data_IF_575311434437
#
_entry.id   IF_575311434437
#
_cell.length_a   1.000
_cell.length_b   1.000
_cell.length_c   1.000
_cell.angle_alpha   90.00
_cell.angle_beta   90.00
_cell.angle_gamma   90.00
#
_symmetry.space_group_name_H-M   'P 1'
#
loop_
_entity.id
_entity.type
_entity.pdbx_description
1 polymer ?
#
# COMPACT_ATOMS: atom_id res chain seq x y z
N UNK A 1 3.74 20.03 8.80
CA UNK A 1 3.46 20.88 8.67
C UNK A 1 2.33 22.39 8.33
N UNK A 2 2.81 23.05 9.19
CA UNK A 2 2.13 24.44 9.72
C UNK A 2 1.65 25.77 8.28
N UNK A 3 0.56 25.29 7.57
CA UNK A 3 0.71 26.22 6.56
C UNK A 3 -0.45 27.52 7.21
N UNK A 4 0.79 28.41 7.19
CA UNK A 4 -0.42 30.00 6.88
C UNK A 4 -0.02 30.59 5.98
N UNK A 5 -1.44 31.36 6.04
CA UNK A 5 -1.37 32.66 4.70
C UNK A 5 -0.21 33.23 4.42
N UNK A 6 0.45 33.61 3.29
CA UNK A 6 1.19 34.44 3.06
C UNK A 6 1.42 35.56 3.40
N UNK A 7 2.38 35.73 4.61
CA UNK A 7 2.45 36.82 5.28
C UNK A 7 2.29 37.01 6.52
N UNK A 8 1.72 35.82 6.93
CA UNK A 8 0.76 35.69 8.19
C UNK A 8 2.41 35.55 9.28
N UNK A 9 2.42 36.34 10.39
CA UNK A 9 3.76 36.25 11.49
C UNK A 9 3.16 36.61 12.82
N UNK A 10 1.82 36.38 12.62
CA UNK A 10 0.95 36.15 14.39
C UNK A 10 0.98 34.16 14.70
N UNK A 11 0.26 33.91 16.15
CA UNK A 11 -0.06 32.63 16.57
C UNK A 11 -1.14 32.63 15.91
N UNK A 12 -1.05 30.96 15.44
CA UNK A 12 -1.46 29.96 14.54
C UNK A 12 -3.39 29.92 15.34
N UNK A 13 -4.34 30.89 14.28
CA UNK A 13 -5.86 30.83 15.01
C UNK A 13 -6.21 29.55 14.49
N UNK A 14 -7.48 28.98 15.33
CA UNK A 14 -8.53 28.29 14.63
C UNK A 14 -8.83 28.74 13.04
N UNK A 15 -8.86 27.77 12.25
CA UNK A 15 -9.64 27.64 11.38
C UNK A 15 -8.09 27.28 9.96
N UNK A 16 -7.03 27.44 11.40
CA UNK A 16 -5.39 27.88 10.18
C UNK A 16 -5.04 25.98 9.89
N UNK A 17 -5.49 25.34 8.58
CA UNK A 17 -4.95 24.15 8.81
C UNK A 17 -4.09 23.45 8.62
N UNK A 18 -3.65 22.59 9.99
CA UNK A 18 -2.29 22.02 9.85
C UNK A 18 -2.38 20.63 9.11
N UNK A 19 -1.00 20.18 8.47
CA UNK A 19 -1.53 19.29 7.79
C UNK A 19 0.00 18.20 8.51
N UNK A 20 -0.09 17.39 8.40
CA UNK A 20 1.02 16.26 8.65
C UNK A 20 0.61 14.57 8.04
N UNK A 21 2.06 14.06 7.43
CA UNK A 21 1.97 12.88 6.90
C UNK A 21 3.44 12.13 7.78
N UNK A 22 3.48 12.63 8.72
CA UNK A 22 4.98 12.04 9.55
C UNK A 22 4.40 10.86 10.42
N UNK A 23 4.10 9.81 9.80
CA UNK A 23 3.80 8.13 9.94
C UNK A 23 3.62 7.12 9.03
N UNK A 24 3.59 6.34 9.60
CA UNK A 24 3.99 5.23 8.47
C UNK A 24 2.98 5.30 7.20
N UNK A 25 3.33 4.76 6.07
CA UNK A 25 2.71 5.07 4.74
C UNK A 25 2.04 6.69 4.37
N UNK A 26 2.51 7.36 5.53
CA UNK A 26 2.55 9.05 4.65
C UNK A 26 3.39 9.36 3.94
N UNK A 27 2.20 10.23 3.29
CA UNK A 27 3.33 10.66 2.09
C UNK A 27 2.16 12.65 1.99
N UNK A 28 2.84 13.09 1.91
CA UNK A 28 3.22 15.02 1.62
C UNK A 28 4.28 15.19 1.53
N UNK A 29 4.64 15.99 0.96
CA UNK A 29 5.52 16.46 0.63
C UNK A 29 5.66 18.75 0.75
N UNK A 30 5.04 19.15 0.41
CA UNK A 30 4.97 20.72 0.50
C UNK A 30 3.26 20.59 0.34
N UNK A 31 2.88 21.85 1.14
CA UNK A 31 1.22 22.97 0.83
C UNK A 31 1.77 23.82 0.59
N UNK A 32 1.23 24.46 -0.83
CA UNK A 32 1.29 25.91 -0.89
C UNK A 32 -0.39 26.68 -0.59
N UNK A 33 -0.72 27.76 0.29
CA UNK A 33 -1.67 28.15 0.24
C UNK A 33 -1.88 29.29 -0.37
N UNK A 34 -3.42 28.80 -1.46
CA UNK A 34 -3.54 29.78 -2.54
C UNK A 34 -4.68 30.94 -2.07
N UNK A 35 -5.44 30.53 -1.57
CA UNK A 35 -6.49 31.44 -0.39
C UNK A 35 -6.83 30.86 0.14
N UNK A 36 -8.05 31.53 1.05
CA UNK A 36 -8.43 31.17 2.58
C UNK A 36 -9.09 29.43 2.42
N UNK A 37 -9.60 29.46 0.79
CA UNK A 37 -10.11 27.99 1.12
C UNK A 37 -9.87 27.06 -0.13
N UNK A 38 -8.05 27.34 -0.55
CA UNK A 38 -7.92 26.92 -1.63
C UNK A 38 -6.25 26.04 -1.03
N UNK A 39 -5.82 25.13 -1.50
CA UNK A 39 -4.70 24.75 -0.89
C UNK A 39 -4.25 23.61 -2.39
N UNK A 40 -2.69 24.22 -2.87
CA UNK A 40 -1.69 23.42 -3.49
C UNK A 40 -1.11 22.13 -3.30
N UNK A 41 -1.41 21.39 -2.87
CA UNK A 41 -0.58 19.71 -2.35
C UNK A 41 0.38 19.05 -3.45
N UNK A 42 1.89 19.34 -2.98
CA UNK A 42 2.92 18.51 -3.30
C UNK A 42 3.07 17.56 -3.33
N UNK A 43 2.70 16.02 -3.98
CA UNK A 43 3.02 14.47 -3.49
C UNK A 43 4.48 14.75 -3.48
N UNK A 44 5.50 13.77 -2.19
CA UNK A 44 6.97 13.43 -2.42
C UNK A 44 7.04 12.60 -3.65
N UNK A 45 8.28 12.46 -4.12
CA UNK A 45 8.37 11.59 -5.05
C UNK A 45 8.54 10.28 -4.08
N UNK A 46 8.51 8.73 -4.36
CA UNK A 46 9.57 8.17 -4.14
C UNK A 46 10.68 7.72 -4.10
N UNK A 47 10.84 7.25 -2.78
CA UNK A 47 12.41 7.21 -2.26
C UNK A 47 13.30 7.40 -3.86
N UNK A 48 14.60 7.72 -3.66
CA UNK A 48 15.55 8.02 -4.53
C UNK A 48 15.23 7.41 -5.87
N UNK A 49 13.72 8.09 -6.15
CA UNK A 49 13.20 7.97 -7.66
C UNK A 49 12.43 9.38 -7.87
N UNK A 50 12.99 10.01 -8.42
CA UNK A 50 12.09 11.42 -8.54
C UNK A 50 10.91 11.38 -9.56
N UNK A 51 11.11 10.46 -10.42
CA UNK A 51 9.77 9.94 -11.57
C UNK A 51 8.37 9.94 -10.78
N UNK A 52 7.81 9.28 -10.10
CA UNK A 52 6.95 8.56 -9.22
C UNK A 52 6.20 9.32 -8.18
N UNK A 53 5.55 9.89 -8.75
CA UNK A 53 4.42 10.49 -7.94
C UNK A 53 2.76 10.48 -7.84
N UNK A 54 1.85 9.70 -6.76
CA UNK A 54 1.06 9.05 -7.48
C UNK A 54 -0.09 8.71 -5.90
N UNK A 55 0.69 8.58 -4.84
CA UNK A 55 0.38 7.67 -3.61
C UNK A 55 0.58 8.75 -2.84
N UNK A 56 -0.54 9.97 -2.27
CA UNK A 56 -0.73 10.44 -0.70
C UNK A 56 -1.80 9.92 0.14
N UNK A 57 -1.00 10.29 1.21
CA UNK A 57 -1.57 9.84 2.63
C UNK A 57 -0.98 10.85 3.77
N UNK A 58 -1.93 11.67 4.56
CA UNK A 58 -1.86 13.08 5.04
C UNK A 58 -2.99 13.37 5.81
N UNK A 59 -2.71 13.89 7.20
CA UNK A 59 -3.97 13.95 8.35
C UNK A 59 -4.00 15.84 8.25
N UNK A 60 -5.59 16.66 8.26
CA UNK A 60 -5.49 17.73 8.45
C UNK A 60 -6.14 18.03 9.57
N UNK A 61 -5.73 18.65 10.48
CA UNK A 61 -6.11 19.29 11.55
C UNK A 61 -6.16 20.56 11.79
N UNK A 62 -6.55 21.19 13.21
CA UNK A 62 -7.06 22.78 13.73
C UNK A 62 -8.48 22.98 12.26
N UNK A 63 -9.34 22.10 12.17
CA UNK A 63 -10.37 22.78 11.17
C UNK A 63 -11.23 23.70 11.89
N UNK A 64 -11.97 24.05 11.25
CA UNK A 64 -13.53 24.55 11.93
C UNK A 64 -14.33 23.61 11.12
N UNK A 65 -15.96 23.85 12.33
CA UNK A 65 -17.30 23.30 11.82
C UNK A 65 -17.81 24.35 10.22
N UNK A 66 -18.06 23.45 9.43
CA UNK A 66 -18.68 24.00 8.05
C UNK A 66 -17.50 24.37 7.22
N UNK A 67 -16.30 24.90 7.52
CA UNK A 67 -14.70 25.07 7.09
C UNK A 67 -15.06 24.34 5.13
N UNK A 68 -15.22 24.66 4.55
CA UNK A 68 -15.57 24.55 2.71
C UNK A 68 -13.70 24.82 2.28
N UNK A 69 -13.42 23.48 2.08
CA UNK A 69 -11.68 23.92 1.37
C UNK A 69 -11.63 23.02 -0.17
N UNK A 70 -10.95 23.42 -0.93
CA UNK A 70 -10.33 22.59 -1.78
C UNK A 70 -9.25 22.65 -1.83
N UNK A 71 -8.59 20.56 -2.04
CA UNK A 71 -7.51 20.38 -1.95
C UNK A 71 -6.68 19.83 -3.47
N UNK A 72 -6.09 21.15 -4.25
CA UNK A 72 -5.29 20.39 -5.00
C UNK A 72 -4.34 19.88 -5.32
N UNK A 73 -3.89 18.50 -5.65
CA UNK A 73 -2.76 17.70 -5.74
C UNK A 73 -2.30 18.03 -7.60
N UNK A 74 -1.34 18.64 -7.08
CA UNK A 74 -1.04 19.36 -8.45
C UNK A 74 0.24 18.72 -9.34
N UNK A 75 0.98 17.73 -9.04
CA UNK A 75 2.26 17.14 -9.07
C UNK A 75 2.11 15.30 -9.24
N UNK A 76 0.95 15.02 -9.88
CA UNK A 76 0.47 13.95 -10.30
C UNK A 76 1.66 13.33 -11.38
N UNK A 77 2.62 11.99 -11.35
CA UNK A 77 3.21 11.65 -12.41
C UNK A 77 2.06 10.68 -13.37
N UNK A 78 1.33 10.45 -13.13
CA UNK A 78 0.45 9.44 -14.34
C UNK A 78 -0.41 10.77 -15.20
N UNK A 79 0.06 10.28 -16.46
CA UNK A 79 -1.29 11.04 -17.58
C UNK A 79 -2.36 10.43 -17.60
N UNK A 80 -2.66 8.96 -17.36
CA UNK A 80 -3.42 8.14 -17.26
C UNK A 80 -3.56 7.78 -15.87
N UNK A 81 -5.04 8.49 -15.75
CA UNK A 81 -5.76 8.02 -14.16
C UNK A 81 -6.81 7.56 -14.21
N UNK A 82 -6.78 6.50 -13.20
CA UNK A 82 -8.58 6.18 -13.10
C UNK A 82 -9.53 6.90 -12.48
N UNK A 83 -8.52 8.04 -12.08
CA UNK A 83 -9.61 9.19 -11.04
C UNK A 83 -10.39 10.16 -12.55
N UNK A 84 -9.93 9.92 -13.87
CA UNK A 84 -10.85 10.05 -15.41
C UNK A 84 -12.42 9.05 -15.14
N UNK A 85 -11.84 7.62 -14.55
CA UNK A 85 -13.16 7.00 -14.53
C UNK A 85 -13.94 6.42 -13.26
N UNK A 86 -13.95 7.71 -12.84
CA UNK A 86 -14.68 7.78 -11.32
C UNK A 86 -13.78 7.43 -10.07
N UNK A 87 -12.44 7.12 -9.58
CA UNK A 87 -11.88 6.61 -8.93
C UNK A 87 -12.04 7.87 -7.80
N UNK A 88 -12.00 8.02 -6.68
CA UNK A 88 -12.02 9.14 -5.53
C UNK A 88 -11.03 8.74 -4.64
N UNK A 89 -10.36 9.79 -3.67
CA UNK A 89 -9.69 9.52 -2.62
C UNK A 89 -10.79 9.12 -1.71
N UNK A 90 -9.70 8.61 -0.79
CA UNK A 90 -11.16 8.16 1.09
C UNK A 90 -10.30 8.91 2.13
N UNK A 91 -11.30 9.38 2.50
CA UNK A 91 -11.20 9.54 4.08
C UNK A 91 -11.78 9.35 5.37
N UNK A 92 -11.01 9.49 6.75
CA UNK A 92 -11.70 9.34 7.56
C UNK A 92 -11.08 10.09 9.26
N UNK A 93 -11.91 10.09 9.86
CA UNK A 93 -11.60 10.99 11.02
C UNK A 93 -11.30 10.07 12.51
N UNK A 94 -10.92 10.71 13.13
CA UNK A 94 -10.67 10.37 14.43
C UNK A 94 -12.47 9.92 15.00
N UNK A 95 -12.96 10.81 14.95
CA UNK A 95 -14.77 10.05 15.77
C UNK A 95 -15.32 9.25 14.86
N UNK A 96 -14.61 9.07 13.10
CA UNK A 96 -15.08 8.51 12.31
C UNK A 96 -13.74 7.57 11.73
N UNK A 97 -13.34 6.58 12.36
CA UNK A 97 -12.22 5.80 12.28
C UNK A 97 -12.52 4.81 11.03
N UNK A 98 -13.39 4.45 10.27
CA UNK A 98 -13.41 3.74 9.19
C UNK A 98 -14.03 4.39 7.91
N UNK A 99 -12.77 4.40 6.65
CA UNK A 99 -12.46 4.81 5.84
C UNK A 99 -13.50 4.76 4.64
N UNK A 100 -14.04 5.96 4.16
CA UNK A 100 -14.75 6.30 3.02
C UNK A 100 -14.56 6.79 1.93
N UNK A 101 -15.21 6.81 0.95
CA UNK A 101 -14.70 7.06 -0.27
C UNK A 101 -15.65 8.40 -0.53
N UNK A 102 -14.63 9.75 -0.66
CA UNK A 102 -15.46 10.84 -1.16
C UNK A 102 -16.31 10.78 -2.33
N UNK A 103 -17.45 11.19 -2.34
CA UNK A 103 -18.56 11.56 -3.52
C UNK A 103 -17.55 11.97 -4.37
N UNK A 104 -17.90 10.56 -5.76
CA UNK A 104 -17.24 11.10 -6.89
C UNK A 104 -16.87 12.55 -7.51
N UNK A 105 -18.58 13.08 -7.54
CA UNK A 105 -19.11 14.66 -7.78
C UNK A 105 -18.33 15.71 -7.24
N UNK A 106 -17.72 15.20 -6.46
CA UNK A 106 -16.57 16.19 -5.65
C UNK A 106 -15.21 16.11 -5.65
N UNK A 107 -14.91 15.29 -7.08
CA UNK A 107 -13.37 15.46 -6.91
C UNK A 107 -13.46 15.38 -8.41
N UNK A 108 -12.18 16.17 -9.52
CA UNK A 108 -12.00 16.53 -10.42
C UNK A 108 -10.63 16.61 -10.80
N UNK A 109 -10.41 15.64 -12.18
CA UNK A 109 -9.24 15.14 -12.47
C UNK A 109 -8.97 16.17 -13.60
N UNK A 110 -8.26 16.82 -14.24
CA UNK A 110 -7.83 17.94 -15.48
C UNK A 110 -6.75 18.09 -15.67
N UNK A 111 -6.43 18.42 -16.98
CA UNK A 111 -5.05 19.25 -17.37
C UNK A 111 -5.23 20.74 -16.96
N UNK A 112 -4.17 20.95 -16.07
CA UNK A 112 -3.87 22.39 -16.00
C UNK A 112 -2.80 23.00 -16.25
N UNK A 113 -3.13 24.51 -17.03
CA UNK A 113 -2.02 25.26 -17.80
C UNK A 113 -0.90 25.79 -16.93
N UNK A 114 -1.51 26.06 -16.05
CA UNK A 114 -0.45 26.74 -14.61
C UNK A 114 0.15 25.96 -13.65
N UNK A 115 -0.20 24.70 -13.55
CA UNK A 115 0.84 23.26 -13.16
C UNK A 115 1.37 23.16 -14.01
N UNK A 116 2.23 23.80 -14.87
CA UNK A 116 3.35 22.74 -16.02
C UNK A 116 2.33 22.38 -17.27
N UNK A 117 1.32 22.43 -17.54
CA UNK A 117 0.25 21.46 -18.62
C UNK A 117 0.04 20.05 -17.88
N UNK A 118 0.65 20.07 -16.57
CA UNK A 118 0.55 18.22 -15.60
C UNK A 118 -1.17 18.42 -15.20
N UNK A 119 -1.27 16.95 -14.85
CA UNK A 119 -2.56 16.65 -14.28
C UNK A 119 -3.13 17.04 -12.93
N UNK A 120 -4.32 17.64 -12.21
CA UNK A 120 -3.94 18.51 -11.37
C UNK A 120 -5.29 17.66 -10.91
N UNK A 121 -5.65 16.25 -9.48
CA UNK A 121 -6.30 16.26 -9.07
C UNK A 121 -7.04 17.23 -7.86
N UNK A 122 -8.03 17.66 -8.18
CA UNK A 122 -9.12 18.62 -6.91
C UNK A 122 -10.12 18.15 -6.50
N UNK A 123 -10.04 17.91 -4.95
CA UNK A 123 -11.03 17.81 -4.21
C UNK A 123 -11.70 18.47 -3.37
N UNK A 124 -13.15 18.54 -3.40
CA UNK A 124 -13.73 19.72 -2.57
C UNK A 124 -14.29 18.90 -1.30
N UNK A 125 -13.96 20.06 0.11
CA UNK A 125 -14.25 19.29 1.45
C UNK A 125 -14.74 20.14 2.65
N UNK A 126 -15.79 19.29 3.03
CA UNK A 126 -16.66 20.14 4.21
C UNK A 126 -16.68 19.47 5.73
N UNK A 127 -15.32 19.96 6.18
CA UNK A 127 -15.35 19.90 7.81
C UNK A 127 -16.31 19.71 8.67
N UNK A 128 -16.81 18.88 9.14
CA UNK A 128 -18.15 19.01 10.23
C UNK A 128 -17.91 18.99 11.52
N UNK A 129 -16.55 18.64 12.28
CA UNK A 129 -16.35 18.84 13.33
C UNK A 129 -14.90 18.95 13.71
N UNK A 130 -14.74 20.17 14.84
CA UNK A 130 -13.65 20.81 14.76
C UNK A 130 -12.46 20.10 15.43
N UNK A 131 -13.33 19.03 16.33
CA UNK A 131 -11.80 18.72 17.77
C UNK A 131 -11.65 16.96 16.60
N UNK A 132 -11.83 16.75 15.52
CA UNK A 132 -11.76 16.17 14.87
C UNK A 132 -10.34 16.09 14.12
N UNK A 133 -9.29 14.87 13.77
CA UNK A 133 -8.23 15.16 13.06
C UNK A 133 -8.42 14.09 11.62
N UNK A 134 -8.46 14.73 10.34
CA UNK A 134 -9.57 14.25 9.09
C UNK A 134 -7.90 13.28 8.44
N UNK A 135 -8.10 12.37 7.89
CA UNK A 135 -6.79 11.64 7.39
C UNK A 135 -7.34 11.21 5.94
N UNK A 136 -6.72 12.06 4.41
CA UNK A 136 -7.23 11.38 3.71
C UNK A 136 -5.93 10.42 3.00
N UNK A 137 -6.55 9.66 2.42
CA UNK A 137 -5.45 8.82 1.16
C UNK A 137 -5.79 8.47 -0.30
N UNK A 138 -5.08 8.30 -1.14
CA UNK A 138 -5.09 7.86 -2.11
C UNK A 138 -6.01 6.55 -2.58
N UNK A 139 -6.07 5.66 -1.98
CA UNK A 139 -6.81 4.51 -1.46
C UNK A 139 -6.51 4.27 0.19
N UNK A 140 -7.69 2.96 0.57
CA UNK A 140 -7.77 2.35 1.65
C UNK A 140 -6.14 1.92 2.07
N UNK A 141 -5.61 2.99 2.81
CA UNK A 141 -4.11 2.65 3.44
C UNK A 141 -4.18 0.78 4.14
N UNK A 142 -3.12 0.33 3.47
CA UNK A 142 -2.70 -1.28 3.98
C UNK A 142 -1.29 -1.04 4.84
N UNK A 143 -0.90 -0.60 5.81
CA UNK A 143 0.50 -0.29 6.36
C UNK A 143 0.98 -1.98 6.95
N UNK A 144 2.78 -1.78 7.23
CA UNK A 144 3.28 -3.16 7.25
C UNK A 144 3.03 -3.24 8.84
N UNK A 145 3.09 -2.62 9.69
CA UNK A 145 2.31 -2.82 11.26
C UNK A 145 0.87 -3.71 11.07
N UNK A 146 0.18 -3.41 10.37
CA UNK A 146 -1.12 -3.83 10.09
C UNK A 146 -0.79 -4.93 9.83
N UNK A 147 -0.22 -5.42 9.05
CA UNK A 147 0.07 -6.96 8.20
C UNK A 147 0.79 -7.47 9.32
N UNK A 148 1.92 -7.25 10.39
CA UNK A 148 2.41 -8.10 11.52
C UNK A 148 1.55 -8.23 12.25
N UNK A 149 0.87 -7.45 12.63
CA UNK A 149 -0.46 -7.65 13.64
C UNK A 149 -1.10 -8.88 13.18
N UNK A 150 -1.91 -8.35 11.93
CA UNK A 150 -2.43 -9.62 11.30
C UNK A 150 -1.62 -11.08 11.48
N UNK A 151 -0.46 -11.20 10.98
CA UNK A 151 -0.09 -12.52 10.79
C UNK A 151 0.14 -12.68 12.28
N UNK A 152 0.40 -12.24 13.30
CA UNK A 152 0.68 -12.17 14.98
C UNK A 152 -0.81 -13.26 15.05
N UNK A 153 -1.73 -12.63 15.05
CA UNK A 153 -2.88 -12.95 15.41
C UNK A 153 -3.52 -14.21 15.04
N UNK A 154 -2.80 -14.35 13.20
CA UNK A 154 -2.79 -15.73 12.57
C UNK A 154 -2.21 -16.87 13.61
N UNK A 155 -1.02 -16.46 13.72
CA UNK A 155 -0.09 -17.23 14.46
C UNK A 155 -0.72 -18.10 15.41
N UNK A 156 -0.58 -16.86 16.47
CA UNK A 156 -1.51 -17.19 17.56
C UNK A 156 -2.64 -18.36 17.71
N UNK A 157 -3.26 -18.52 16.71
CA UNK A 157 -4.27 -19.57 16.48
C UNK A 157 -3.82 -21.03 16.57
N UNK A 158 -2.61 -21.31 16.26
CA UNK A 158 -1.43 -22.41 16.59
C UNK A 158 -2.15 -23.40 15.30
N UNK A 159 -2.85 -23.26 14.31
CA UNK A 159 -3.10 -24.21 13.14
C UNK A 159 -1.91 -25.30 13.00
N UNK A 160 -2.18 -26.19 12.86
CA UNK A 160 -1.27 -27.48 12.38
C UNK A 160 -1.43 -26.99 11.07
N UNK A 161 -1.96 -26.33 9.85
CA UNK A 161 -2.08 -26.42 8.80
C UNK A 161 -1.12 -25.38 8.14
N UNK A 162 -0.77 -24.04 9.32
CA UNK A 162 -0.60 -22.88 9.09
C UNK A 162 1.18 -22.93 9.86
N UNK A 163 1.88 -22.61 8.67
CA UNK A 163 3.33 -22.46 9.69
C UNK A 163 3.67 -20.34 8.70
N UNK A 164 4.28 -20.19 9.66
CA UNK A 164 4.97 -18.24 9.55
C UNK A 164 6.15 -18.23 9.69
N UNK A 165 7.06 -18.12 8.06
CA UNK A 165 8.75 -18.31 8.61
C UNK A 165 9.06 -16.82 8.31
N UNK A 166 10.51 -16.64 8.15
CA UNK A 166 10.84 -14.98 8.02
C UNK A 166 11.58 -15.53 6.78
N UNK A 167 11.41 -14.89 5.75
CA UNK A 167 12.02 -15.75 4.51
C UNK A 167 13.24 -14.48 4.30
N UNK A 168 13.12 -13.66 4.76
CA UNK A 168 13.99 -12.68 4.65
C UNK A 168 13.94 -11.33 5.56
N UNK A 169 14.91 -10.38 5.03
CA UNK A 169 14.48 -9.18 5.51
C UNK A 169 14.84 -8.26 4.09
N UNK A 170 14.18 -6.81 4.38
CA UNK A 170 14.27 -5.80 3.83
C UNK A 170 15.65 -5.13 3.98
N UNK A 171 15.73 -4.00 3.00
CA UNK A 171 16.99 -2.98 3.11
C UNK A 171 17.32 -2.73 4.72
N UNK A 172 15.48 -1.77 4.99
CA UNK A 172 15.28 -1.33 6.24
C UNK A 172 15.38 -2.50 7.72
N UNK A 173 15.52 -3.70 7.17
CA UNK A 173 15.54 -4.77 7.86
C UNK A 173 14.30 -5.15 8.51
N UNK A 174 13.58 -4.64 7.90
CA UNK A 174 11.78 -5.08 7.79
C UNK A 174 11.52 -6.95 8.10
N UNK A 175 10.85 -7.44 8.49
CA UNK A 175 10.98 -9.05 7.90
C UNK A 175 10.07 -9.02 6.95
N UNK A 176 10.68 -9.86 6.02
CA UNK A 176 9.72 -10.48 5.03
C UNK A 176 9.09 -11.60 5.21
N UNK A 177 7.64 -11.91 5.80
CA UNK A 177 6.87 -13.21 5.66
C UNK A 177 6.90 -14.10 4.47
N UNK A 178 6.96 -15.00 4.86
CA UNK A 178 6.34 -16.31 4.19
C UNK A 178 5.14 -17.22 4.80
N UNK A 179 3.91 -17.42 4.59
CA UNK A 179 3.06 -18.22 4.67
C UNK A 179 3.32 -19.61 4.31
N UNK A 180 3.18 -20.71 4.85
CA UNK A 180 2.48 -21.68 4.17
C UNK A 180 1.54 -22.49 4.50
N UNK A 181 0.72 -22.76 3.88
CA UNK A 181 -0.27 -23.18 4.11
C UNK A 181 -0.95 -24.42 3.74
N UNK A 182 -1.04 -25.80 4.26
CA UNK A 182 -1.21 -26.97 3.59
C UNK A 182 -1.64 -27.91 4.74
N UNK A 183 -2.41 -29.19 4.08
CA UNK A 183 -2.32 -30.34 5.40
C UNK A 183 -1.43 -30.74 5.10
N UNK A 184 -1.06 -31.98 6.21
CA UNK A 184 0.21 -33.13 5.85
C UNK A 184 0.49 -33.91 5.22
N UNK A 185 -0.67 -33.85 4.11
CA UNK A 185 -0.12 -35.01 3.43
C UNK A 185 0.38 -35.33 2.23
N UNK A 186 0.54 -36.41 1.40
CA UNK A 186 1.51 -36.35 1.01
C UNK A 186 1.43 -36.38 -0.80
N UNK A 187 2.33 -36.08 -1.68
CA UNK A 187 1.99 -35.34 -3.18
C UNK A 187 1.12 -34.53 -3.01
N UNK A 188 1.31 -32.79 -3.41
CA UNK A 188 0.68 -31.89 -3.50
C UNK A 188 1.19 -30.56 -4.57
N UNK A 189 0.41 -30.05 -5.12
CA UNK A 189 0.61 -29.30 -6.18
C UNK A 189 0.88 -27.66 -5.60
N UNK A 190 1.78 -27.00 -6.21
CA UNK A 190 2.78 -26.04 -5.58
C UNK A 190 1.87 -24.66 -5.44
N UNK A 191 1.61 -23.50 -5.25
CA UNK A 191 1.19 -22.52 -5.29
C UNK A 191 1.90 -21.59 -4.96
N UNK A 192 2.31 -20.43 -5.54
CA UNK A 192 3.48 -19.20 -4.66
C UNK A 192 2.59 -17.84 -5.39
N UNK A 193 1.98 -17.12 -4.09
CA UNK A 193 1.36 -16.19 -4.41
C UNK A 193 2.13 -14.83 -3.59
N UNK A 194 2.68 -13.90 -4.59
CA UNK A 194 2.99 -12.45 -3.96
C UNK A 194 2.30 -11.00 -4.07
N UNK A 195 2.38 -10.39 -3.29
CA UNK A 195 1.28 -9.16 -3.06
C UNK A 195 2.50 -7.93 -2.75
N UNK A 196 1.79 -6.76 -3.07
CA UNK A 196 2.67 -5.29 -2.43
C UNK A 196 3.72 -5.56 -2.91
N UNK A 197 4.10 -5.71 -4.55
CA UNK A 197 5.23 -5.47 -5.35
C UNK A 197 5.34 -4.12 -5.44
N UNK A 198 4.36 -3.16 -5.61
CA UNK A 198 4.53 -1.90 -5.62
C UNK A 198 3.83 -1.70 -4.58
N UNK A 199 4.22 -1.00 -3.44
CA UNK A 199 3.80 -0.46 -2.33
C UNK A 199 2.27 0.41 -2.43
N UNK A 200 2.06 1.73 -3.39
CA UNK A 200 1.06 2.13 -3.69
C UNK A 200 -0.24 1.41 -3.78
N UNK A 201 -0.06 0.38 -4.16
CA UNK A 201 -1.15 -0.89 -4.91
C UNK A 201 -1.86 -1.38 -3.27
N UNK A 202 -2.38 -0.79 -2.42
CA UNK A 202 -2.64 -1.27 -1.10
C UNK A 202 -3.74 -2.11 -1.41
N UNK A 203 -4.66 -1.99 -2.36
CA UNK A 203 -5.96 -3.17 -2.80
C UNK A 203 -5.20 -4.85 -2.30
N UNK A 204 -4.41 -4.83 -2.89
CA UNK A 204 -3.20 -6.00 -3.26
C UNK A 204 -3.58 -6.83 -1.77
N UNK A 205 -3.00 -6.32 -0.82
CA UNK A 205 -2.58 -6.35 0.11
C UNK A 205 -4.53 -7.01 1.40
N UNK A 206 -5.28 -6.33 1.01
CA UNK A 206 -6.65 -7.01 1.06
C UNK A 206 -7.24 -7.59 0.93
N UNK A 207 -6.87 -8.22 -0.91
CA UNK A 207 -7.19 -9.27 -1.39
C UNK A 207 -6.39 -10.51 -0.69
N UNK A 208 -4.83 -10.15 -0.30
CA UNK A 208 -4.05 -10.89 -0.32
C UNK A 208 -4.80 -11.55 1.18
N UNK A 209 -4.93 -10.49 1.91
CA UNK A 209 -5.39 -11.40 3.50
C UNK A 209 -6.76 -11.76 3.45
N UNK A 210 -7.61 -11.60 2.42
CA UNK A 210 -8.79 -12.45 2.08
C UNK A 210 -8.86 -14.08 1.44
N UNK A 211 -7.55 -14.17 0.79
CA UNK A 211 -6.96 -15.14 0.44
C UNK A 211 -6.86 -15.89 1.49
N UNK A 212 -5.41 -15.77 2.12
CA UNK A 212 -5.29 -16.54 3.61
C UNK A 212 -6.27 -16.45 4.95
N UNK A 213 -7.29 -15.73 4.88
CA UNK A 213 -8.61 -16.05 5.49
C UNK A 213 -9.43 -17.15 5.12
N UNK A 214 -9.38 -17.17 3.66
CA UNK A 214 -10.21 -18.15 3.09
C UNK A 214 -9.36 -19.67 3.23
N UNK A 215 -8.06 -19.43 2.99
CA UNK A 215 -7.28 -20.79 3.00
C UNK A 215 -6.87 -21.57 4.38
N UNK A 216 -7.37 -20.56 5.48
CA UNK A 216 -7.13 -21.02 7.00
C UNK A 216 -8.45 -21.70 7.23
N UNK A 217 -9.43 -20.64 6.72
CA UNK A 217 -11.26 -21.19 7.51
C UNK A 217 -11.72 -22.74 7.52
N UNK A 218 -12.56 -23.04 7.94
CA UNK A 218 -12.85 -24.12 8.14
C UNK A 218 -14.04 -24.40 7.19
N UNK A 219 -13.92 -23.61 5.95
CA UNK A 219 -14.91 -23.77 4.82
C UNK A 219 -14.08 -25.20 4.05
N UNK A 220 -15.65 -26.05 3.38
CA UNK A 220 -15.10 -27.20 2.99
C UNK A 220 -14.02 -27.27 1.65
N UNK A 221 -14.67 -26.01 0.42
CA UNK A 221 -13.18 -25.76 -0.23
C UNK A 221 -12.43 -25.40 0.31
N UNK A 222 -11.48 -24.67 1.36
CA UNK A 222 -10.96 -24.03 1.94
C UNK A 222 -9.91 -25.93 2.69
N UNK A 223 -10.68 -26.73 2.85
CA UNK A 223 -10.10 -27.82 3.00
C UNK A 223 -9.82 -28.88 2.14
N UNK A 224 -10.45 -28.95 1.08
CA UNK A 224 -9.99 -29.52 0.12
C UNK A 224 -8.84 -29.12 -1.22
N UNK A 225 -8.47 -27.69 -0.61
CA UNK A 225 -7.34 -27.08 -1.01
C UNK A 225 -6.47 -27.21 -0.55
N UNK A 226 -6.54 -27.27 0.49
CA UNK A 226 -4.90 -27.71 2.06
C UNK A 226 -4.04 -29.41 1.45
N UNK A 227 -5.79 -29.70 1.67
CA UNK A 227 -5.22 -31.08 0.86
C UNK A 227 -4.29 -31.58 0.00
N UNK A 228 -4.63 -30.89 -1.17
CA UNK A 228 -4.23 -30.59 -2.37
C UNK A 228 -3.02 -30.06 -2.72
N UNK A 229 -2.96 -28.76 -2.00
CA UNK A 229 -2.00 -27.69 -2.35
C UNK A 229 -1.64 -27.19 -1.16
N UNK A 230 -0.31 -27.13 -1.67
CA UNK A 230 0.73 -26.01 -1.09
C UNK A 230 0.48 -25.00 -1.05
N UNK A 231 0.01 -23.56 -0.70
CA UNK A 231 0.11 -22.79 -0.68
C UNK A 231 1.52 -22.19 0.07
N UNK A 232 2.44 -21.24 -0.83
CA UNK A 232 3.46 -20.53 -0.38
C UNK A 232 2.72 -18.76 -0.78
N UNK A 233 2.68 -18.13 0.45
CA UNK A 233 2.35 -16.55 0.06
C UNK A 233 3.60 -15.60 0.63
N UNK A 234 3.83 -14.70 0.30
CA UNK A 234 4.64 -13.81 1.06
C UNK A 234 3.41 -12.14 0.32
N UNK A 235 3.29 -11.81 1.42
CA UNK A 235 1.47 -11.07 1.70
C UNK A 235 2.26 -9.19 1.67
N UNK A 236 3.30 -9.09 1.80
CA UNK A 236 3.97 -7.80 1.42
C UNK A 236 5.55 -8.15 0.63
N UNK A 237 5.70 -8.07 -0.49
CA UNK A 237 6.86 -8.06 -1.41
C UNK A 237 8.05 -6.96 -0.97
N UNK A 238 7.26 -5.79 -0.93
CA UNK A 238 7.84 -4.35 -0.75
C UNK A 238 7.43 -4.07 0.93
N UNK A 239 8.12 -4.25 1.70
CA UNK A 239 7.72 -3.66 3.09
C UNK A 239 8.25 -2.33 3.21
N UNK A 240 9.31 -1.98 2.96
CA UNK A 240 9.94 -0.28 2.84
C UNK A 240 9.29 0.13 2.23
N UNK A 241 9.47 0.21 1.02
CA UNK A 241 8.09 1.26 0.25
C UNK A 241 6.82 1.25 0.63
N UNK A 242 6.22 0.40 0.90
CA UNK A 242 4.97 0.62 2.14
C UNK A 242 4.82 1.61 3.62
N UNK A 243 6.01 1.29 4.47
CA UNK A 243 6.23 1.77 5.52
C UNK A 243 6.74 3.71 5.13
N UNK A 244 7.41 3.77 3.79
CA UNK A 244 8.09 5.21 3.14
C UNK A 244 6.80 5.73 2.49
N UNK A 245 5.55 5.32 2.02
CA UNK A 245 4.54 5.71 1.44
C UNK A 245 4.80 6.02 -0.01
N UNK A 246 5.76 5.27 -0.26
CA UNK A 246 6.03 4.96 -2.02
C UNK A 246 4.99 4.85 -2.50
N UNK A 247 4.54 4.85 -3.94
CA UNK A 247 3.76 4.36 -4.54
C UNK A 247 4.69 2.65 -5.69
N UNK A 248 5.58 3.29 -6.11
CA UNK A 248 6.01 1.75 -6.97
C UNK A 248 7.44 1.38 -6.37
N UNK A 249 8.20 2.42 -6.37
CA UNK A 249 9.45 1.76 -5.66
C UNK A 249 10.23 1.04 -4.53
N UNK A 250 10.72 0.36 -4.64
CA UNK A 250 11.22 0.28 -3.14
C UNK A 250 12.57 1.35 -2.53
N UNK A 251 12.78 0.89 -1.15
CA UNK A 251 13.50 2.35 -0.52
C UNK A 251 14.79 2.72 -1.81
N UNK A 252 15.45 1.78 -2.30
CA UNK A 252 17.07 2.27 -3.25
C UNK A 252 16.23 2.77 -4.70
N UNK A 253 15.10 3.53 -4.85
CA UNK A 253 14.60 3.59 -5.98
C UNK A 253 14.18 2.74 -7.31
N UNK A 254 13.81 1.97 -6.96
CA UNK A 254 14.04 0.33 -7.93
C UNK A 254 12.72 0.24 -7.92
N UNK A 255 12.08 -0.28 -9.15
CA UNK A 255 10.83 -1.17 -9.75
C UNK A 255 11.32 -2.47 -9.51
N UNK A 256 10.91 -2.96 -8.27
CA UNK A 256 11.07 -4.63 -7.80
C UNK A 256 10.28 -5.68 -9.26
N UNK A 257 9.63 -5.24 -10.21
CA UNK A 257 9.09 -5.89 -10.61
C UNK A 257 9.41 -5.97 -11.97
N UNK A 258 10.55 -5.03 -12.52
CA UNK A 258 11.26 -4.86 -13.48
C UNK A 258 12.85 -6.08 -12.98
N UNK A 259 13.08 -6.46 -11.77
CA UNK A 259 14.44 -6.82 -11.81
C UNK A 259 14.08 -8.69 -11.46
N UNK A 260 13.43 -9.08 -11.53
CA UNK A 260 13.75 -10.78 -11.22
C UNK A 260 14.42 -11.40 -12.31
N UNK A 261 14.86 -10.72 -13.30
CA UNK A 261 15.93 -11.71 -13.89
C UNK A 261 17.37 -11.51 -12.82
N UNK A 262 17.69 -10.50 -13.15
CA UNK A 262 18.92 -10.50 -12.17
C UNK A 262 18.54 -9.69 -10.12
N UNK A 263 17.93 -10.08 -9.70
CA UNK A 263 17.75 -9.38 -8.28
C UNK A 263 19.04 -9.04 -7.62
N UNK A 264 20.01 -8.52 -7.02
CA UNK A 264 21.22 -7.91 -6.48
C UNK A 264 20.37 -8.45 -4.78
N UNK A 265 21.14 -9.41 -4.27
CA UNK A 265 20.96 -9.35 -2.80
C UNK A 265 21.08 -8.20 -1.80
N UNK A 266 21.73 -7.07 -2.37
CA UNK A 266 21.95 -6.26 -1.67
C UNK A 266 20.63 -4.92 -1.81
N UNK A 267 20.63 -4.83 -3.48
CA UNK A 267 19.30 -3.46 -3.67
C UNK A 267 18.29 -4.06 -3.48
N UNK A 268 18.10 -5.25 -3.71
CA UNK A 268 16.81 -6.21 -3.63
C UNK A 268 16.65 -7.36 -3.07
N UNK A 269 17.15 -7.37 -1.86
CA UNK A 269 17.01 -8.75 -1.06
C UNK A 269 15.63 -9.21 -0.53
N UNK A 270 14.39 -8.24 -0.51
CA UNK A 270 13.06 -9.30 -0.28
C UNK A 270 12.76 -9.53 -1.83
N UNK A 271 13.25 -9.47 -3.14
CA UNK A 271 12.91 -10.15 -4.22
C UNK A 271 14.33 -11.19 -4.65
N UNK A 272 15.27 -11.01 -4.18
CA UNK A 272 16.57 -12.05 -3.84
C UNK A 272 15.76 -13.30 -3.74
N UNK A 273 14.89 -13.11 -2.17
CA UNK A 273 14.83 -14.21 -1.21
C UNK A 273 13.44 -14.83 -1.62
N UNK A 274 12.71 -14.46 -2.15
CA UNK A 274 11.19 -14.72 -3.24
C UNK A 274 12.10 -15.88 -4.08
N UNK A 275 12.85 -15.27 -5.17
CA UNK A 275 13.43 -15.72 -6.48
C UNK A 275 14.28 -16.86 -5.73
N UNK A 276 14.84 -17.36 -4.83
CA UNK A 276 15.55 -17.76 -4.54
C UNK A 276 14.66 -19.13 -3.70
N UNK A 277 13.68 -19.15 -3.25
CA UNK A 277 12.47 -19.46 -2.57
C UNK A 277 12.07 -20.46 -4.18
N UNK A 278 11.58 -19.43 -5.49
CA UNK A 278 10.91 -20.01 -5.87
C UNK A 278 11.94 -21.05 -6.88
N UNK A 279 13.00 -20.75 -7.28
CA UNK A 279 14.32 -21.79 -7.78
C UNK A 279 14.34 -22.99 -7.06
N UNK A 280 14.28 -22.78 -5.59
CA UNK A 280 14.59 -23.91 -4.64
C UNK A 280 13.32 -25.13 -4.74
N UNK A 281 12.08 -24.46 -4.59
CA UNK A 281 10.92 -25.21 -5.50
C UNK A 281 10.88 -25.74 -6.49
N UNK A 282 11.04 -25.25 -7.39
CA UNK A 282 11.26 -25.45 -8.51
C UNK A 282 12.20 -27.01 -8.70
N UNK A 283 13.53 -26.72 -8.04
CA UNK A 283 14.42 -27.90 -7.85
C UNK A 283 13.84 -29.13 -7.60
N UNK A 284 13.20 -28.93 -6.18
CA UNK A 284 12.72 -29.99 -5.41
C UNK A 284 11.51 -30.74 -5.95
N UNK A 285 11.07 -29.83 -7.24
CA UNK A 285 9.73 -30.12 -7.64
C UNK A 285 10.23 -31.26 -8.94
N UNK A 286 11.44 -31.42 -9.15
CA UNK A 286 12.38 -31.81 -10.33
C UNK A 286 12.95 -33.38 -9.89
N UNK A 287 13.11 -33.36 -8.53
CA UNK A 287 13.68 -34.29 -8.07
C UNK A 287 13.15 -35.52 -7.78
N UNK A 288 13.61 -37.21 -8.56
CA UNK A 288 12.79 -38.41 -8.83
C UNK A 288 11.66 -38.75 -7.78
N UNK A 289 11.78 -38.14 -6.38
CA UNK A 289 10.73 -38.95 -5.39
C UNK A 289 9.33 -37.84 -5.22
N UNK A 290 9.55 -36.91 -6.21
CA UNK A 290 8.09 -36.49 -6.61
C UNK A 290 8.02 -36.53 -7.80
N UNK A 291 6.40 -37.08 -8.55
CA UNK A 291 6.55 -36.82 -10.15
C UNK A 291 5.69 -35.36 -10.30
N UNK A 292 5.77 -35.43 -11.99
CA UNK A 292 5.93 -34.24 -12.28
C UNK A 292 4.43 -33.45 -11.84
N UNK A 293 4.11 -32.99 -10.43
CA UNK A 293 2.94 -32.14 -10.55
C UNK A 293 3.00 -30.60 -10.38
N UNK A 294 4.15 -30.11 -10.58
CA UNK A 294 4.70 -29.20 -10.00
C UNK A 294 4.39 -28.21 -11.12
N UNK A 295 3.79 -27.56 -11.33
CA UNK A 295 2.78 -26.32 -12.06
C UNK A 295 3.00 -24.98 -11.16
N UNK A 296 4.37 -24.61 -11.18
CA UNK A 296 4.24 -23.05 -9.99
C UNK A 296 3.51 -22.30 -10.57
N UNK A 297 2.01 -21.90 -10.34
CA UNK A 297 1.45 -20.82 -10.52
C UNK A 297 2.28 -19.78 -9.94
N UNK A 298 2.74 -18.43 -10.37
CA UNK A 298 3.25 -17.44 -9.58
C UNK A 298 2.33 -16.45 -10.19
N UNK A 299 1.30 -16.00 -9.19
CA UNK A 299 0.52 -14.72 -9.10
C UNK A 299 0.91 -13.74 -8.42
N UNK A 300 0.80 -12.85 -9.16
CA UNK A 300 1.39 -11.32 -8.29
C UNK A 300 -0.05 -10.57 -8.18
N UNK A 301 -0.51 -9.78 -7.36
CA UNK A 301 -1.87 -9.19 -7.29
C UNK A 301 -0.86 -8.16 -7.61
N UNK A 302 -1.54 -7.59 -8.58
CA UNK A 302 -1.25 -6.00 -9.71
C UNK A 302 -2.60 -5.43 -9.70
N UNK A 303 -3.12 -4.36 -9.77
CA UNK A 303 -4.00 -4.01 -9.66
C UNK A 303 -3.92 -2.61 -10.81
#
# INVERSE_FOLDING_TARGET
LMVTPTGYTGVSRKSHLVFDACFESGNLGRVDCISEFEFDLFIRPDTCNPRFRVWFNFTVENVQETQRVIFNIVNFSKTKSLYRDGMSPVVKSTSRPKWQRLPAKNVYYYRCPDHRRNYVMSFAFCFDREDDVYQFAYCYPYTYTRLQHYLDSLERRNLDYLQREQLGLSVQQRRLDLLTITSPEKQKKLVVLTARVHPGESPASFICQGVIDFLVSQHPVAVILRDHVIFKIVPMLNPDGVYLGNYRCSLMGFDLNRHWQEPSPWVHPTLHAVKQLIVQLSQDAVSPNLQPASKICITHFIQ
#
